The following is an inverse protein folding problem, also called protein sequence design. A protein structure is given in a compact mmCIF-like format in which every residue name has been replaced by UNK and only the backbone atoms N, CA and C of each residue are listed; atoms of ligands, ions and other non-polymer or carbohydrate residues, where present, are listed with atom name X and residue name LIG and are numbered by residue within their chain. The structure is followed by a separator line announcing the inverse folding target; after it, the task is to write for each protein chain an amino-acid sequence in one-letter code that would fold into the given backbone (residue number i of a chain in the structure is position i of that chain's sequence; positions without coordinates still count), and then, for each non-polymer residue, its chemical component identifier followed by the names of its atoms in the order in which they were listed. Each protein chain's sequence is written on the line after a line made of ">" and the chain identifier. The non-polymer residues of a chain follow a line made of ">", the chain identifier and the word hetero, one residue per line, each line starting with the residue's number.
data_IF_816637893623
#
_entry.id   IF_816637893623
#
_cell.length_a   1.000
_cell.length_b   1.000
_cell.length_c   1.000
_cell.angle_alpha   90.00
_cell.angle_beta   90.00
_cell.angle_gamma   90.00
#
_symmetry.space_group_name_H-M   'P 1'
#
loop_
_entity.id
_entity.type
_entity.pdbx_description
1 polymer ?
#
# COMPACT_ATOMS: atom_id res chain seq x y z
N UNK A 1 16.56 49.05 -22.44
CA UNK A 1 16.03 49.64 -21.14
C UNK A 1 15.47 48.63 -20.53
N UNK A 2 15.24 48.52 -19.18
CA UNK A 2 14.71 47.28 -18.60
C UNK A 2 13.55 47.78 -17.91
N UNK A 3 12.44 46.64 -18.07
CA UNK A 3 11.05 46.77 -17.52
C UNK A 3 10.64 45.69 -16.72
N UNK A 4 11.45 45.14 -15.26
CA UNK A 4 11.09 43.95 -14.61
C UNK A 4 10.04 44.05 -13.67
N UNK A 5 8.88 43.68 -14.00
CA UNK A 5 7.66 43.85 -13.65
C UNK A 5 7.45 42.85 -12.40
N UNK A 6 8.39 43.56 -11.04
CA UNK A 6 8.36 42.06 -10.43
C UNK A 6 6.84 42.73 -9.32
N UNK A 7 5.72 41.93 -9.14
CA UNK A 7 4.69 41.79 -8.54
C UNK A 7 4.65 41.24 -7.05
N UNK A 8 4.78 42.17 -6.33
CA UNK A 8 5.19 41.69 -4.50
C UNK A 8 3.50 42.13 -4.43
N UNK A 9 3.20 40.79 -3.82
CA UNK A 9 1.85 40.25 -3.66
C UNK A 9 2.05 40.23 -1.71
N UNK A 10 1.85 41.72 -1.02
CA UNK A 10 1.72 41.40 0.23
C UNK A 10 0.47 41.08 0.86
N UNK A 11 1.04 40.01 1.93
CA UNK A 11 0.10 39.43 2.85
C UNK A 11 -0.95 39.84 3.50
N UNK A 12 -2.03 39.18 3.37
CA UNK A 12 -3.30 39.32 4.42
C UNK A 12 -3.03 38.71 5.57
N UNK A 13 -2.61 38.94 6.42
CA UNK A 13 -2.40 38.15 7.74
C UNK A 13 -3.89 38.22 8.46
N UNK A 14 -5.06 37.24 8.14
CA UNK A 14 -6.29 37.38 8.88
C UNK A 14 -6.08 37.30 10.42
N UNK A 15 -6.45 37.97 10.78
CA UNK A 15 -6.56 38.05 12.32
C UNK A 15 -7.47 36.54 12.74
N UNK A 16 -6.39 35.80 13.35
CA UNK A 16 -7.25 34.49 14.53
C UNK A 16 -7.72 35.23 15.31
N UNK A 17 -9.38 34.68 15.18
CA UNK A 17 -10.16 34.92 16.50
C UNK A 17 -10.09 33.77 17.02
N UNK A 18 -9.51 33.44 18.00
CA UNK A 18 -9.30 32.45 18.98
C UNK A 18 -10.58 32.17 19.82
N UNK A 19 -11.72 31.63 18.79
CA UNK A 19 -13.11 30.80 19.58
C UNK A 19 -12.54 29.93 20.58
N UNK A 20 -13.01 30.23 21.82
CA UNK A 20 -13.29 29.62 23.13
C UNK A 20 -12.89 27.88 22.97
N UNK A 21 -12.04 27.43 23.48
CA UNK A 21 -11.74 26.16 24.05
C UNK A 21 -12.83 25.64 24.81
N UNK A 22 -13.84 25.43 24.36
CA UNK A 22 -14.68 24.31 25.02
C UNK A 22 -13.98 23.01 25.59
N UNK A 23 -14.21 23.06 26.95
CA UNK A 23 -13.36 21.33 26.92
C UNK A 23 -14.38 20.08 26.23
N UNK A 24 -14.26 19.65 26.02
CA UNK A 24 -15.22 18.70 25.15
C UNK A 24 -14.73 17.51 25.97
N UNK A 25 -15.93 17.95 27.18
CA UNK A 25 -15.98 16.86 28.30
C UNK A 25 -16.23 15.39 27.56
N UNK A 26 -14.75 15.04 27.76
CA UNK A 26 -14.94 13.08 26.87
C UNK A 26 -15.67 12.72 27.29
N UNK A 27 -17.07 12.46 27.38
CA UNK A 27 -18.24 11.67 27.58
C UNK A 27 -17.32 10.27 27.36
N UNK A 28 -17.48 9.81 28.84
CA UNK A 28 -17.25 8.62 28.78
C UNK A 28 -17.86 7.33 28.01
N UNK A 29 -17.13 7.62 26.78
CA UNK A 29 -17.70 6.64 26.63
C UNK A 29 -17.93 5.39 27.12
N UNK A 30 -19.72 4.87 27.01
CA UNK A 30 -19.85 3.55 27.79
C UNK A 30 -18.90 2.43 27.15
N UNK A 31 -18.01 1.61 28.10
CA UNK A 31 -17.16 0.60 27.21
C UNK A 31 -18.29 -0.39 26.21
N UNK A 32 -18.71 -0.16 25.53
CA UNK A 32 -19.04 -0.63 24.44
C UNK A 32 -18.61 -1.90 24.41
N UNK A 33 -18.80 -3.31 24.70
CA UNK A 33 -17.94 -4.54 24.00
C UNK A 33 -17.28 -4.48 22.11
N UNK A 34 -16.21 -4.43 22.63
CA UNK A 34 -15.76 -4.44 21.22
C UNK A 34 -15.84 -5.74 20.41
N UNK A 35 -17.37 -5.84 19.56
CA UNK A 35 -17.38 -6.25 18.94
C UNK A 35 -16.21 -7.41 18.27
N UNK A 36 -15.31 -8.03 18.19
CA UNK A 36 -14.22 -8.18 17.13
C UNK A 36 -15.06 -8.97 15.97
N UNK A 37 -15.22 -8.01 14.84
CA UNK A 37 -15.84 -9.11 13.44
C UNK A 37 -15.10 -9.45 12.70
N UNK A 38 -15.51 -10.80 11.90
CA UNK A 38 -14.30 -11.28 11.20
C UNK A 38 -13.85 -10.32 10.38
N UNK A 39 -14.37 -9.13 10.02
CA UNK A 39 -13.74 -8.14 8.64
C UNK A 39 -12.98 -7.22 9.13
N UNK A 40 -12.96 -7.14 10.61
CA UNK A 40 -11.44 -6.27 11.43
C UNK A 40 -10.73 -7.22 11.47
N UNK A 41 -10.67 -8.41 11.94
CA UNK A 41 -9.85 -9.74 12.11
C UNK A 41 -9.12 -9.74 10.51
N UNK A 42 -9.84 -9.87 9.45
CA UNK A 42 -9.11 -10.25 8.00
C UNK A 42 -8.44 -8.27 7.62
N UNK A 43 -9.28 -6.98 8.50
CA UNK A 43 -8.45 -6.49 7.77
C UNK A 43 -6.66 -6.21 8.53
N UNK A 44 -6.89 -6.56 10.05
CA UNK A 44 -5.81 -6.80 11.00
C UNK A 44 -4.61 -7.41 10.23
N UNK A 45 -4.76 -8.74 9.42
CA UNK A 45 -3.90 -9.29 8.65
C UNK A 45 -3.05 -8.18 8.22
N UNK A 46 -3.59 -7.69 7.19
CA UNK A 46 -3.32 -6.42 6.09
C UNK A 46 -2.85 -5.19 6.63
N UNK A 47 -2.54 -5.22 7.96
CA UNK A 47 -2.12 -3.86 8.29
C UNK A 47 -0.85 -3.31 7.68
N UNK A 48 -0.07 -4.26 6.90
CA UNK A 48 0.86 -3.12 5.92
C UNK A 48 0.37 -2.66 5.01
N UNK A 49 -0.91 -2.98 4.18
CA UNK A 49 -1.50 -2.09 3.14
C UNK A 49 -2.19 -1.01 3.41
N UNK A 50 -1.82 0.21 3.00
CA UNK A 50 -2.19 1.69 2.80
C UNK A 50 -4.08 1.44 2.89
N UNK A 51 -4.86 1.90 3.52
CA UNK A 51 -5.77 2.09 3.26
C UNK A 51 -6.18 3.69 3.27
N UNK A 52 -6.91 4.47 2.58
CA UNK A 52 -6.97 5.94 1.76
C UNK A 52 -7.93 6.34 3.23
N UNK A 53 -8.32 7.35 3.65
CA UNK A 53 -8.70 8.24 4.89
C UNK A 53 -10.40 8.40 3.92
N UNK A 54 -11.27 7.81 5.02
CA UNK A 54 -12.43 8.13 4.22
C UNK A 54 -13.04 7.10 3.35
N UNK A 55 -12.33 5.30 3.30
CA UNK A 55 -12.40 4.23 2.98
C UNK A 55 -13.02 3.09 3.70
N UNK A 56 -13.80 2.70 3.45
CA UNK A 56 -14.75 2.05 5.00
C UNK A 56 -14.68 0.63 4.26
N UNK A 57 -14.53 -0.48 4.66
CA UNK A 57 -14.01 -1.94 4.40
C UNK A 57 -15.76 -2.40 3.85
N UNK A 58 -15.55 -2.94 2.84
CA UNK A 58 -17.23 -3.52 2.27
C UNK A 58 -16.99 -5.02 2.70
N UNK A 59 -18.42 -5.34 3.27
CA UNK A 59 -18.02 -6.67 4.03
C UNK A 59 -18.51 -7.80 2.77
N UNK A 60 -17.54 -9.10 2.65
CA UNK A 60 -17.36 -9.99 1.86
C UNK A 60 -19.24 -10.82 1.79
N UNK A 61 -19.99 -10.54 2.78
CA UNK A 61 -21.49 -11.45 2.13
C UNK A 61 -21.92 -10.62 1.27
N UNK A 62 -21.53 -9.66 0.51
CA UNK A 62 -22.49 -9.02 -0.65
C UNK A 62 -21.31 -8.70 -2.13
N UNK A 63 -20.18 -9.85 -1.83
CA UNK A 63 -19.53 -9.88 -3.39
C UNK A 63 -19.15 -11.27 -3.52
N UNK A 64 -20.20 -11.48 -4.71
CA UNK A 64 -20.07 -13.05 -5.28
C UNK A 64 -19.06 -13.33 -6.02
N UNK A 65 -17.90 -12.49 -5.36
CA UNK A 65 -16.60 -13.29 -5.98
C UNK A 65 -15.64 -14.09 -5.27
N UNK A 66 -16.16 -15.16 -6.27
CA UNK A 66 -15.93 -16.57 -5.75
C UNK A 66 -14.28 -16.65 -6.37
N UNK A 67 -13.35 -16.73 -5.16
CA UNK A 67 -12.19 -16.55 -5.51
C UNK A 67 -12.02 -18.20 -5.22
N UNK A 68 -11.63 -18.90 -6.34
CA UNK A 68 -10.95 -19.93 -6.61
C UNK A 68 -9.47 -20.60 -6.09
N UNK A 69 -9.44 -21.56 -5.29
CA UNK A 69 -8.53 -21.54 -4.54
C UNK A 69 -7.81 -20.77 -3.04
N UNK A 70 -7.79 -21.49 -2.24
CA UNK A 70 -6.97 -21.70 -1.04
C UNK A 70 -5.73 -20.21 -1.21
N UNK A 71 -5.38 -19.40 -1.95
CA UNK A 71 -3.87 -18.88 -1.78
C UNK A 71 -4.23 -17.38 -2.45
N UNK A 72 -5.16 -16.86 -2.45
CA UNK A 72 -5.64 -15.63 -2.38
C UNK A 72 -6.30 -14.56 -1.74
N UNK A 73 -6.17 -13.71 -0.76
CA UNK A 73 -7.07 -12.88 0.02
C UNK A 73 -7.82 -11.72 -1.13
N UNK A 74 -8.93 -11.21 -0.23
CA UNK A 74 -9.34 -10.59 -1.32
C UNK A 74 -10.25 -9.27 -0.15
N UNK A 75 -10.11 -7.98 -0.32
CA UNK A 75 -10.81 -6.82 0.27
C UNK A 75 -11.25 -6.26 -0.66
N UNK A 76 -12.40 -5.34 -0.40
CA UNK A 76 -12.84 -4.50 -1.00
C UNK A 76 -13.51 -3.46 -0.15
N UNK A 77 -12.98 -2.20 -0.48
CA UNK A 77 -13.45 -1.03 -0.04
C UNK A 77 -14.09 0.10 -0.88
N UNK A 78 -15.21 0.85 -0.26
CA UNK A 78 -15.78 2.20 -1.17
C UNK A 78 -14.95 3.60 -0.22
N UNK A 79 -15.23 4.29 -1.11
CA UNK A 79 -15.10 5.87 -0.22
C UNK A 79 -15.14 6.78 -1.27
N UNK A 80 -14.96 8.00 -0.72
CA UNK A 80 -15.04 9.20 -1.84
C UNK A 80 -13.79 9.56 -2.09
N UNK A 81 -13.09 9.15 -2.99
CA UNK A 81 -11.78 10.09 -3.88
C UNK A 81 -11.63 9.86 -5.50
N UNK A 82 -11.61 10.69 -6.25
CA UNK A 82 -10.96 10.06 -7.40
C UNK A 82 -9.62 8.94 -8.12
N UNK A 83 -10.20 8.73 -9.08
CA UNK A 83 -9.12 7.25 -9.35
C UNK A 83 -7.56 7.99 -9.07
N UNK A 84 -7.50 9.00 -9.60
CA UNK A 84 -6.60 9.65 -10.07
C UNK A 84 -5.48 10.03 -8.42
N UNK A 85 -6.47 10.35 -7.56
CA UNK A 85 -5.76 10.90 -6.28
C UNK A 85 -5.39 9.63 -5.74
N UNK A 86 -6.23 8.57 -6.03
CA UNK A 86 -5.94 6.84 -5.15
C UNK A 86 -4.82 6.47 -6.15
N UNK A 87 -4.71 6.27 -6.85
CA UNK A 87 -3.23 5.69 -8.04
C UNK A 87 -2.26 6.88 -7.85
N UNK A 88 -1.81 8.13 -6.83
CA UNK A 88 -0.90 9.08 -6.59
C UNK A 88 -0.97 8.29 -5.27
N UNK A 89 -2.10 8.00 -4.32
CA UNK A 89 -2.18 7.89 -3.09
C UNK A 89 -1.20 6.43 -3.03
N UNK A 90 -1.47 5.23 -3.93
CA UNK A 90 -1.01 3.23 -3.52
C UNK A 90 0.37 3.89 -4.34
N UNK A 91 1.13 4.72 -4.85
CA UNK A 91 2.39 4.65 -5.81
C UNK A 91 2.91 5.19 -4.79
N UNK A 92 2.75 6.33 -4.40
CA UNK A 92 4.08 7.13 -3.24
C UNK A 92 4.15 6.03 -1.91
N UNK A 93 2.87 5.40 -1.27
CA UNK A 93 2.87 4.84 -0.41
C UNK A 93 3.73 2.85 -0.38
N UNK A 94 3.28 2.72 -1.18
CA UNK A 94 3.65 1.32 -1.76
C UNK A 94 5.46 1.27 -2.20
N UNK A 95 5.38 2.41 -2.88
CA UNK A 95 7.39 2.78 -3.29
C UNK A 95 7.58 2.85 -2.07
N UNK A 96 7.64 3.63 -1.44
CA UNK A 96 8.25 3.99 0.07
C UNK A 96 8.31 3.00 1.13
N UNK A 97 7.33 1.70 0.72
CA UNK A 97 7.31 0.78 1.45
C UNK A 97 8.22 -0.09 0.80
N UNK A 98 9.06 0.29 -0.62
CA UNK A 98 9.71 -0.76 -1.30
C UNK A 98 9.01 -1.51 -2.09
N UNK A 99 7.74 -1.31 -2.62
CA UNK A 99 7.37 -2.12 -3.48
C UNK A 99 7.55 -1.64 -4.97
N UNK A 100 7.71 -3.19 -5.86
CA UNK A 100 7.71 -2.51 -7.73
C UNK A 100 6.32 -2.76 -8.00
N UNK A 101 6.16 -1.37 -8.28
CA UNK A 101 5.03 -1.34 -9.30
C UNK A 101 4.98 -1.20 -10.26
N UNK A 102 3.99 -1.92 -11.11
CA UNK A 102 3.64 -2.08 -12.81
C UNK A 102 2.28 -1.42 -12.54
N UNK A 103 2.41 -0.16 -13.30
CA UNK A 103 1.12 0.57 -13.59
C UNK A 103 0.17 0.26 -15.01
N UNK A 104 -0.88 -0.58 -14.92
CA UNK A 104 -1.94 -0.72 -15.86
C UNK A 104 -3.11 0.01 -16.04
N UNK A 105 -3.00 0.94 -15.36
CA UNK A 105 -4.21 2.22 -15.65
C UNK A 105 -4.11 2.64 -16.95
N UNK A 106 -6.06 3.13 -17.03
CA UNK A 106 -5.85 4.41 -17.91
C UNK A 106 -7.50 5.27 -17.49
N UNK A 107 -8.04 5.96 -18.17
CA UNK A 107 -8.73 6.80 -18.04
C UNK A 107 -9.92 6.57 -17.44
N UNK A 108 -10.54 5.18 -17.18
CA UNK A 108 -11.44 4.94 -16.49
C UNK A 108 -11.63 4.18 -15.15
N UNK A 109 -10.40 3.33 -15.72
CA UNK A 109 -10.44 2.44 -14.12
C UNK A 109 -8.62 2.45 -13.90
N UNK A 110 -8.12 2.46 -12.31
CA UNK A 110 -6.76 2.24 -11.71
C UNK A 110 -6.34 0.83 -11.83
N UNK A 111 -5.69 0.44 -11.89
CA UNK A 111 -5.16 -1.09 -12.14
C UNK A 111 -3.61 -1.21 -11.75
N UNK A 112 -2.79 -1.13 -10.55
CA UNK A 112 -1.55 -1.57 -10.00
C UNK A 112 -1.27 -3.25 -9.93
N UNK A 113 -0.02 -3.17 -10.60
CA UNK A 113 0.39 -5.05 -10.25
C UNK A 113 1.17 -4.40 -9.53
N UNK A 114 1.62 -4.61 -7.81
CA UNK A 114 2.58 -4.25 -6.80
C UNK A 114 3.17 -6.06 -6.52
N UNK A 115 4.41 -6.16 -6.47
CA UNK A 115 5.24 -6.61 -6.05
C UNK A 115 6.36 -6.61 -4.95
N UNK A 116 6.40 -7.69 -4.65
CA UNK A 116 7.70 -7.93 -3.14
C UNK A 116 7.87 -9.50 -2.63
N UNK A 117 8.98 -9.16 -2.63
CA UNK A 117 9.94 -10.86 -3.03
C UNK A 117 8.86 -12.23 -2.16
N UNK A 118 8.24 -12.02 -1.68
CA UNK A 118 7.36 -13.04 -0.89
C UNK A 118 5.70 -12.88 -1.06
N UNK A 119 5.44 -11.70 -1.51
CA UNK A 119 4.02 -11.26 -1.52
C UNK A 119 3.58 -10.52 -3.16
N UNK A 120 2.18 -10.39 -3.92
CA UNK A 120 2.04 -9.81 -4.69
C UNK A 120 0.70 -9.49 -4.47
N UNK A 121 0.46 -7.61 -5.06
CA UNK A 121 -0.76 -7.70 -4.74
C UNK A 121 -1.45 -7.03 -6.30
N UNK A 122 -2.84 -7.25 -6.81
CA UNK A 122 -2.81 -6.39 -7.27
C UNK A 122 -4.43 -5.37 -6.56
N UNK A 123 -3.98 -4.05 -7.36
CA UNK A 123 -5.36 -2.94 -6.81
C UNK A 123 -5.67 -2.71 -7.98
N UNK A 124 -6.89 -2.54 -8.06
CA UNK A 124 -8.41 -2.26 -8.99
C UNK A 124 -8.76 -0.97 -7.99
N UNK A 125 -8.89 0.06 -9.19
CA UNK A 125 -9.90 1.04 -8.98
C UNK A 125 -11.02 1.32 -9.96
N UNK A 126 -12.19 1.66 -9.42
CA UNK A 126 -12.79 1.62 -10.09
C UNK A 126 -14.59 2.64 -9.56
N UNK A 127 -14.42 3.72 -10.46
CA UNK A 127 -15.81 4.73 -10.49
C UNK A 127 -16.88 3.63 -9.86
N UNK A 128 -18.03 4.09 -8.92
CA UNK A 128 -19.23 3.28 -8.61
C UNK A 128 -19.97 3.81 -8.94
N UNK A 129 -20.03 5.41 -8.56
CA UNK A 129 -20.89 6.69 -9.15
C UNK A 129 -19.81 7.68 -9.12
N UNK A 130 -20.73 9.23 -9.93
CA UNK A 130 -20.12 10.50 -9.69
C UNK A 130 -18.76 10.77 -8.66
N UNK A 131 -19.42 10.01 -7.33
CA UNK A 131 -18.23 10.31 -6.36
C UNK A 131 -18.06 9.69 -5.61
N UNK A 132 -18.56 8.35 -5.60
CA UNK A 132 -18.10 6.67 -4.85
C UNK A 132 -17.07 5.81 -5.28
N UNK A 133 -15.54 5.84 -5.09
CA UNK A 133 -14.61 4.98 -5.78
C UNK A 133 -14.90 3.67 -4.86
N UNK A 134 -14.88 2.09 -5.99
CA UNK A 134 -14.57 1.20 -5.23
C UNK A 134 -13.41 0.74 -5.42
N UNK A 135 -12.50 0.39 -4.49
CA UNK A 135 -11.30 0.13 -4.44
C UNK A 135 -10.71 -1.57 -3.74
N UNK A 136 -10.45 -2.17 -4.72
CA UNK A 136 -10.16 -3.77 -4.59
C UNK A 136 -8.61 -4.32 -4.16
N UNK A 137 -8.37 -5.13 -3.73
CA UNK A 137 -7.41 -5.72 -3.32
C UNK A 137 -7.31 -7.12 -3.46
N UNK A 138 -6.51 -7.78 -4.01
CA UNK A 138 -6.35 -9.27 -4.27
C UNK A 138 -4.69 -9.52 -3.73
N UNK A 139 -4.57 -9.90 -2.71
CA UNK A 139 -3.36 -10.52 -2.40
C UNK A 139 -2.99 -11.62 -2.15
N UNK A 140 -1.93 -11.87 -2.93
CA UNK A 140 -1.11 -13.28 -3.15
C UNK A 140 -0.05 -13.91 -2.52
N UNK A 141 0.13 -14.28 -1.51
CA UNK A 141 1.30 -14.88 -0.69
C UNK A 141 2.51 -15.88 -1.64
N UNK A 142 3.01 -15.55 -2.44
CA UNK A 142 3.81 -16.16 -2.73
C UNK A 142 5.27 -17.06 -1.50
N UNK A 143 4.81 -17.46 -1.13
CA UNK A 143 5.98 -17.89 0.34
C UNK A 143 6.52 -19.22 -0.54
N UNK A 144 6.33 -19.89 -1.48
CA UNK A 144 7.20 -20.66 -2.51
C UNK A 144 8.15 -20.31 -3.15
N UNK A 145 8.23 -19.15 -3.79
CA UNK A 145 9.22 -18.72 -4.41
C UNK A 145 10.23 -18.08 -3.07
N UNK A 146 9.92 -17.32 -2.08
CA UNK A 146 10.81 -16.89 -1.27
C UNK A 146 11.56 -17.83 -0.78
N UNK A 147 11.21 -19.22 -0.94
CA UNK A 147 11.96 -20.48 -0.33
C UNK A 147 13.24 -20.93 -1.27
N UNK A 148 12.57 -20.74 -2.76
CA UNK A 148 13.73 -21.08 -3.92
C UNK A 148 15.04 -20.02 -4.33
N UNK A 149 15.04 -19.00 -3.71
CA UNK A 149 15.89 -17.88 -3.48
C UNK A 149 16.46 -17.90 -2.17
N UNK A 150 16.53 -18.58 -1.38
CA UNK A 150 17.16 -19.08 0.24
C UNK A 150 18.11 -20.27 -0.70
N UNK A 151 17.73 -21.05 -0.90
CA UNK A 151 18.27 -22.25 -1.64
C UNK A 151 19.40 -22.00 -2.44
N UNK A 152 19.24 -21.45 -3.16
CA UNK A 152 20.17 -20.28 -4.28
C UNK A 152 21.66 -20.05 -3.82
N UNK A 153 21.56 -18.96 -2.92
CA UNK A 153 22.80 -18.67 -2.44
C UNK A 153 23.31 -19.59 -1.26
N UNK A 154 23.53 -20.41 -0.57
CA UNK A 154 24.13 -21.70 -0.10
C UNK A 154 24.57 -22.17 -1.25
N UNK A 155 24.07 -22.47 -2.40
CA UNK A 155 25.07 -23.27 -3.36
C UNK A 155 26.09 -22.38 -3.64
N UNK A 156 26.45 -20.72 -3.49
CA UNK A 156 27.09 -20.17 -3.84
C UNK A 156 28.79 -20.19 -2.77
N UNK A 157 28.04 -20.20 -1.52
CA UNK A 157 29.44 -20.24 -0.30
C UNK A 157 29.93 -21.64 -0.09
N UNK A 158 29.00 -22.73 -1.12
CA UNK A 158 29.35 -23.93 -0.74
C UNK A 158 30.41 -24.48 -1.69
N UNK A 159 31.51 -23.75 -3.23
CA UNK A 159 31.88 -24.45 -3.61
C UNK A 159 33.09 -24.47 -2.76
N UNK A 160 34.12 -25.59 -2.71
CA UNK A 160 35.10 -25.82 -2.01
C UNK A 160 36.61 -24.84 -2.93
N UNK A 161 36.97 -23.78 -2.09
CA UNK A 161 38.24 -23.09 -2.48
C UNK A 161 39.65 -24.51 -3.18
N UNK A 162 39.04 -24.68 -4.29
CA UNK A 162 40.42 -25.90 -4.81
C UNK A 162 41.39 -25.15 -4.35
N UNK A 163 42.22 -25.50 -3.49
CA UNK A 163 43.63 -25.36 -2.85
C UNK A 163 44.83 -25.70 -4.06
N UNK A 164 44.54 -25.97 -5.32
CA UNK A 164 45.43 -26.39 -6.27
C UNK A 164 46.10 -25.01 -6.83
N UNK A 165 45.48 -24.05 -6.33
CA UNK A 165 46.38 -22.86 -6.88
C UNK A 165 47.09 -21.86 -6.37
N UNK A 166 47.77 -22.71 -5.21
CA UNK A 166 48.43 -21.51 -4.12
C UNK A 166 49.85 -22.09 -4.19
N UNK A 167 50.44 -23.18 -5.11
CA UNK A 167 51.79 -23.70 -5.35
C UNK A 167 52.65 -22.67 -6.22
N UNK A 168 52.48 -21.68 -6.61
CA UNK A 168 53.36 -21.12 -7.25
C UNK A 168 54.56 -20.20 -7.22
N UNK A 169 54.48 -19.97 -5.52
CA UNK A 169 55.36 -18.62 -5.08
C UNK A 169 56.93 -20.00 -4.58
N UNK A 170 57.70 -20.58 -5.10
CA UNK A 170 58.83 -20.76 -4.86
C UNK A 170 59.76 -19.18 -4.75
N UNK A 171 60.17 -18.90 -3.35
CA UNK A 171 61.41 -17.94 -4.06
C UNK A 171 62.76 -18.47 -4.28
N UNK A 172 63.38 -17.32 -5.04
CA UNK A 172 64.75 -17.66 -5.57
C UNK A 172 65.47 -16.98 -4.50
#
# INVERSE_FOLDING_TARGET
>A
MILVLTLLTLSSCGKHKSKNSSIIALDVIPKSELIITDALVNQAKYSYMPVPIGFDLIDQAENDVYLFENKTDFLAYHGESGIVDLLIFYKKNLERDGWKISDLSNEYEGLLICDKPKKQVVISIRSLDDKKTKLCLFIKNNFEQALKIGSSVDMINSKPVNDSDFNGFKKG
#
